data_IF_327013764668
#
_entry.id   IF_327013764668
#
_cell.length_a   1.000
_cell.length_b   1.000
_cell.length_c   1.000
_cell.angle_alpha   90.00
_cell.angle_beta   90.00
_cell.angle_gamma   90.00
#
_symmetry.space_group_name_H-M   'P 1'
#
loop_
_entity.id
_entity.type
_entity.pdbx_description
1 polymer ?
#
# COMPACT_ATOMS: atom_id res chain seq x y z
N UNK A 1 -12.09 3.11 6.46
CA UNK A 1 -11.70 3.62 5.30
C UNK A 1 -12.80 4.36 4.23
N UNK A 2 -12.62 5.22 3.74
CA UNK A 2 -13.77 5.74 2.86
C UNK A 2 -13.02 5.43 1.47
N UNK A 3 -13.85 4.60 0.79
CA UNK A 3 -13.66 4.57 -0.62
C UNK A 3 -14.90 4.93 -1.05
N UNK A 4 -14.49 6.46 -1.71
CA UNK A 4 -14.88 7.25 -2.24
C UNK A 4 -16.49 7.01 -2.92
N UNK A 5 -16.83 6.30 -3.36
CA UNK A 5 -17.96 5.54 -4.35
C UNK A 5 -19.06 4.89 -3.40
N UNK A 6 -18.24 4.45 -2.21
CA UNK A 6 -19.33 3.71 -1.00
C UNK A 6 -19.95 4.15 -0.04
N UNK A 7 -21.25 4.74 -0.05
CA UNK A 7 -21.56 4.86 1.11
C UNK A 7 -22.40 3.91 2.34
N UNK A 8 -21.19 4.14 3.25
CA UNK A 8 -21.21 3.19 4.51
C UNK A 8 -19.93 2.28 4.66
N UNK A 9 -20.83 0.95 5.13
CA UNK A 9 -19.06 0.43 5.27
C UNK A 9 -18.93 -0.46 4.45
N UNK A 10 -17.02 0.04 3.87
CA UNK A 10 -17.15 -1.10 3.12
C UNK A 10 -16.81 -2.73 2.73
N UNK A 11 -17.01 -3.00 3.98
CA UNK A 11 -17.20 -4.36 4.51
C UNK A 11 -18.57 -5.46 3.61
N UNK A 12 -19.52 -4.22 4.18
CA UNK A 12 -21.08 -4.72 3.93
C UNK A 12 -20.66 -4.56 1.91
N UNK A 13 -20.63 -3.71 1.48
CA UNK A 13 -20.56 -3.40 0.01
C UNK A 13 -19.77 -4.81 -0.79
N UNK A 14 -18.52 -5.46 0.26
CA UNK A 14 -18.11 -6.72 -0.20
C UNK A 14 -18.92 -7.59 0.11
N UNK A 15 -19.43 -7.75 1.06
CA UNK A 15 -20.31 -8.66 1.01
C UNK A 15 -21.81 -9.04 0.33
N UNK A 16 -22.19 -7.80 0.04
CA UNK A 16 -23.17 -7.51 -1.47
C UNK A 16 -22.48 -8.03 -2.80
N UNK A 17 -21.22 -7.90 -2.73
CA UNK A 17 -20.54 -7.99 -4.47
C UNK A 17 -20.32 -9.52 -4.44
N UNK A 18 -19.66 -10.24 -3.49
CA UNK A 18 -19.02 -11.06 -2.86
C UNK A 18 -19.24 -12.14 -2.24
N UNK A 19 -20.93 -12.44 -2.10
CA UNK A 19 -21.58 -13.52 -1.09
C UNK A 19 -21.14 -14.36 -0.16
N UNK A 20 -20.31 -15.09 -1.16
CA UNK A 20 -19.43 -16.35 -0.97
C UNK A 20 -18.33 -16.18 0.06
N UNK A 21 -17.27 -14.94 -0.12
CA UNK A 21 -16.12 -14.37 0.79
C UNK A 21 -16.54 -14.82 2.26
N UNK A 22 -17.33 -14.84 3.38
CA UNK A 22 -17.11 -15.46 4.35
C UNK A 22 -17.25 -16.65 4.32
N UNK A 23 -17.84 -17.42 3.12
CA UNK A 23 -17.94 -18.68 3.33
C UNK A 23 -16.73 -19.46 2.94
N UNK A 24 -15.96 -18.64 1.87
CA UNK A 24 -14.59 -19.52 1.23
C UNK A 24 -13.08 -18.84 2.20
N UNK A 25 -13.50 -17.68 2.71
CA UNK A 25 -12.44 -17.52 3.50
C UNK A 25 -12.25 -17.42 4.88
N UNK A 26 -13.63 -16.85 5.62
CA UNK A 26 -13.95 -17.23 6.84
C UNK A 26 -13.14 -16.05 7.81
N UNK A 27 -12.95 -16.87 9.28
CA UNK A 27 -11.98 -16.18 10.06
C UNK A 27 -10.72 -16.58 10.13
N UNK A 28 -9.72 -15.02 10.49
CA UNK A 28 -8.43 -15.53 10.15
C UNK A 28 -8.02 -14.91 11.55
N UNK A 29 -6.41 -14.89 11.13
CA UNK A 29 -5.70 -15.01 12.97
C UNK A 29 -4.85 -13.06 12.51
N UNK A 30 -4.90 -12.15 13.44
CA UNK A 30 -3.87 -11.06 13.44
C UNK A 30 -2.92 -11.73 14.39
N UNK A 31 -2.27 -11.50 13.97
CA UNK A 31 -0.23 -11.97 14.26
C UNK A 31 0.66 -10.59 14.62
N UNK A 32 1.41 -10.83 15.03
CA UNK A 32 2.21 -9.72 15.18
C UNK A 32 4.01 -10.05 14.37
N UNK A 33 4.77 -9.28 14.68
CA UNK A 33 6.10 -9.71 13.41
C UNK A 33 6.59 -10.65 13.78
N UNK A 34 6.54 -11.65 15.19
CA UNK A 34 7.52 -12.64 15.52
C UNK A 34 6.24 -14.05 15.09
N UNK A 35 4.54 -13.35 14.66
CA UNK A 35 3.68 -14.98 13.76
C UNK A 35 2.99 -14.65 15.34
N UNK A 36 3.14 -14.76 16.17
CA UNK A 36 2.32 -14.97 17.61
C UNK A 36 1.25 -14.12 17.46
N UNK A 37 0.15 -15.28 17.50
CA UNK A 37 -1.71 -14.52 17.05
C UNK A 37 -1.77 -14.10 18.12
N UNK A 38 -2.25 -12.91 17.77
CA UNK A 38 -3.18 -11.13 18.95
C UNK A 38 -4.50 -11.93 19.21
N UNK A 39 -5.26 -12.56 18.15
CA UNK A 39 -6.38 -12.55 18.12
C UNK A 39 -7.37 -13.12 16.58
N UNK A 40 -8.97 -13.18 16.70
CA UNK A 40 -9.47 -13.79 15.37
C UNK A 40 -9.64 -12.52 14.91
N UNK A 41 -9.61 -12.36 12.97
CA UNK A 41 -10.57 -11.61 12.63
C UNK A 41 -11.63 -12.00 11.69
N UNK A 42 -12.36 -11.52 11.09
CA UNK A 42 -13.63 -11.65 9.99
C UNK A 42 -13.15 -11.99 8.50
N UNK A 43 -11.83 -12.15 8.44
CA UNK A 43 -10.80 -12.24 6.69
C UNK A 43 -10.52 -11.30 6.61
N UNK A 44 -8.99 -11.82 5.65
CA UNK A 44 -8.05 -10.75 5.23
C UNK A 44 -8.44 -10.06 4.17
N UNK A 45 -9.21 -10.05 3.57
CA UNK A 45 -10.36 -9.31 2.43
C UNK A 45 -10.29 -7.93 3.13
N UNK A 46 -11.03 -7.98 4.66
CA UNK A 46 -11.85 -7.26 5.15
C UNK A 46 -10.88 -6.12 5.92
N UNK A 47 -9.23 -6.20 5.27
CA UNK A 47 -7.99 -4.87 6.37
C UNK A 47 -7.40 -4.43 4.92
N UNK A 48 -7.48 -3.28 5.41
CA UNK A 48 -5.97 -3.13 4.15
C UNK A 48 -4.79 -1.89 5.01
N UNK A 49 -3.81 -2.06 4.60
CA UNK A 49 -2.29 -1.85 4.63
C UNK A 49 -2.32 -0.12 5.74
N UNK A 50 -1.96 -0.38 6.44
CA UNK A 50 -2.04 1.03 7.23
C UNK A 50 -3.70 1.20 8.07
N UNK A 51 -4.49 0.57 8.10
CA UNK A 51 -5.57 0.78 8.88
C UNK A 51 -5.27 0.85 10.23
N UNK A 52 -6.31 1.16 11.24
CA UNK A 52 -6.30 1.34 12.80
C UNK A 52 -7.41 1.01 13.07
N UNK A 53 -8.79 2.20 12.23
CA UNK A 53 -9.83 1.73 13.08
C UNK A 53 -10.70 0.44 12.67
N UNK A 54 -11.84 -0.07 13.16
CA UNK A 54 -12.11 -1.38 12.87
C UNK A 54 -11.85 -2.64 13.00
N UNK A 55 -10.43 -2.32 13.96
CA UNK A 55 -9.86 -3.80 13.75
C UNK A 55 -10.31 -4.90 14.98
N UNK A 56 -11.16 -4.20 15.79
CA UNK A 56 -12.26 -4.91 16.48
C UNK A 56 -10.90 -6.05 17.85
N UNK A 57 -9.89 -5.04 18.05
CA UNK A 57 -9.01 -5.73 18.83
C UNK A 57 -8.41 -5.19 19.55
N UNK A 58 -8.57 -5.55 21.27
CA UNK A 58 -8.07 -4.71 22.22
C UNK A 58 -6.31 -5.18 22.52
N UNK A 59 -5.36 -5.06 22.17
CA UNK A 59 -4.16 -4.57 22.24
C UNK A 59 -3.94 -4.01 23.30
N UNK A 60 -4.23 -3.00 24.40
CA UNK A 60 -3.82 -1.88 25.16
C UNK A 60 -3.09 -0.80 24.15
N UNK A 61 -2.78 -0.82 23.14
CA UNK A 61 -2.13 0.41 22.43
C UNK A 61 -2.56 0.02 20.99
N UNK A 62 -2.53 1.65 20.23
CA UNK A 62 -2.96 1.63 19.18
C UNK A 62 -2.21 0.64 18.48
N UNK A 63 -3.05 0.02 17.35
CA UNK A 63 -2.22 -1.09 16.60
C UNK A 63 -2.97 -0.87 14.73
N UNK A 64 -1.11 -0.86 13.56
CA UNK A 64 -1.50 -0.54 12.78
C UNK A 64 -1.54 -2.18 11.71
N UNK A 65 -2.25 -2.08 10.41
CA UNK A 65 -2.29 -3.26 9.95
C UNK A 65 -0.50 -3.02 8.98
N UNK A 66 0.11 -3.91 9.11
CA UNK A 66 1.16 -3.61 8.62
C UNK A 66 1.36 -4.68 6.98
N UNK A 67 0.76 -5.76 7.38
CA UNK A 67 0.80 -6.61 6.21
C UNK A 67 -0.08 -7.69 6.11
N UNK A 68 -0.76 -7.89 5.02
CA UNK A 68 -1.94 -8.89 4.77
C UNK A 68 -1.22 -10.17 4.02
N UNK A 69 -1.44 -11.42 4.63
CA UNK A 69 -1.40 -12.75 3.92
C UNK A 69 -2.69 -13.24 3.47
N UNK A 70 -3.13 -13.28 2.42
CA UNK A 70 -4.36 -14.04 1.74
C UNK A 70 -4.25 -15.62 2.14
N UNK A 71 -3.39 -16.23 1.64
CA UNK A 71 -2.78 -17.17 1.81
C UNK A 71 -2.63 -18.74 2.61
N UNK A 72 -2.43 -17.76 4.18
CA UNK A 72 -2.36 -18.03 5.42
C UNK A 72 -3.51 -17.49 5.77
N UNK A 73 -4.39 -16.89 5.41
CA UNK A 73 -5.88 -15.68 6.09
C UNK A 73 -5.02 -15.18 7.55
N UNK A 74 -3.81 -14.49 7.28
CA UNK A 74 -3.61 -13.50 8.52
C UNK A 74 -2.97 -11.95 8.48
N UNK A 75 -3.78 -11.32 9.32
CA UNK A 75 -3.08 -9.93 9.16
C UNK A 75 -2.36 -9.84 9.96
N UNK A 76 -1.25 -9.08 9.62
CA UNK A 76 0.19 -8.95 11.21
C UNK A 76 -0.37 -7.13 11.20
N UNK A 77 -0.37 -6.89 12.56
CA UNK A 77 -0.21 -5.86 13.39
C UNK A 77 0.88 -5.36 13.97
N UNK A 78 0.84 -4.21 13.57
CA UNK A 78 2.15 -3.47 14.61
C UNK A 78 2.03 -1.75 15.03
N UNK A 79 3.31 -1.25 15.26
CA UNK A 79 3.19 0.06 15.60
C UNK A 79 3.42 1.05 13.87
N UNK A 80 2.91 2.57 14.01
CA UNK A 80 2.53 3.16 13.19
C UNK A 80 4.22 3.41 12.01
N UNK A 81 5.83 3.47 13.28
CA UNK A 81 6.70 3.56 12.55
C UNK A 81 6.99 2.38 11.74
N UNK A 82 6.54 1.10 11.78
CA UNK A 82 6.84 0.04 11.09
C UNK A 82 6.01 0.36 9.39
N UNK A 83 5.09 1.22 9.35
CA UNK A 83 4.54 1.25 7.86
C UNK A 83 5.56 2.86 7.33
N UNK A 84 6.88 3.25 7.70
CA UNK A 84 7.63 4.35 7.17
C UNK A 84 8.37 3.35 6.55
N UNK A 85 8.39 4.00 4.84
CA UNK A 85 9.47 3.48 4.05
C UNK A 85 9.92 5.01 3.14
N UNK A 86 10.97 4.49 2.59
CA UNK A 86 11.60 5.30 1.57
C UNK A 86 11.67 5.16 0.31
N UNK A 87 11.09 3.65 0.05
CA UNK A 87 10.98 3.24 -1.61
C UNK A 87 9.50 2.96 -1.60
N UNK A 88 9.05 2.68 -2.99
CA UNK A 88 8.08 1.76 -3.29
C UNK A 88 8.36 1.29 -4.85
N UNK A 89 8.09 0.05 -5.19
CA UNK A 89 7.55 -0.90 -6.55
C UNK A 89 6.32 -0.45 -6.94
N UNK A 90 6.40 0.13 -8.09
CA UNK A 90 5.24 0.13 -9.23
C UNK A 90 5.08 -0.48 -10.01
N UNK A 91 3.82 -0.88 -10.89
CA UNK A 91 3.57 -1.41 -11.88
C UNK A 91 2.75 -1.01 -13.13
N UNK A 92 2.66 -1.61 -14.12
CA UNK A 92 1.10 -1.37 -14.98
C UNK A 92 0.87 0.54 -15.36
N UNK A 93 1.99 0.94 -15.19
CA UNK A 93 2.20 2.39 -15.48
C UNK A 93 1.76 2.87 -16.98
N UNK A 94 0.64 4.58 -16.71
CA UNK A 94 0.63 5.24 -18.02
C UNK A 94 1.75 6.46 -18.01
N UNK A 95 2.66 6.19 -18.63
CA UNK A 95 3.56 7.64 -18.18
C UNK A 95 3.10 8.63 -19.59
N UNK A 96 2.90 9.39 -19.48
CA UNK A 96 2.32 10.49 -20.90
C UNK A 96 3.63 10.87 -21.66
N UNK A 97 4.99 11.05 -20.55
CA UNK A 97 6.26 11.47 -21.61
C UNK A 97 7.45 10.65 -20.46
N UNK A 98 8.11 9.74 -20.67
CA UNK A 98 8.65 9.23 -19.81
C UNK A 98 10.48 10.11 -19.84
N UNK A 99 10.95 10.85 -21.14
CA UNK A 99 12.13 11.86 -21.04
C UNK A 99 11.64 13.13 -19.44
N UNK A 100 10.12 13.26 -19.57
CA UNK A 100 9.80 14.41 -18.39
C UNK A 100 9.39 13.75 -17.23
N UNK A 101 9.44 12.62 -16.96
CA UNK A 101 8.76 12.24 -15.83
C UNK A 101 10.30 11.83 -15.61
N UNK A 102 11.39 11.33 -15.82
CA UNK A 102 12.61 11.19 -15.31
C UNK A 102 13.28 12.16 -15.37
N UNK A 103 13.11 13.43 -16.03
CA UNK A 103 14.07 14.21 -15.79
C UNK A 103 13.40 15.44 -15.09
N UNK A 104 12.35 15.11 -14.41
CA UNK A 104 11.93 16.50 -13.66
C UNK A 104 12.27 16.31 -12.45
N UNK A 105 12.67 17.88 -11.76
CA UNK A 105 13.04 18.06 -10.88
C UNK A 105 12.56 18.57 -9.50
N UNK A 106 11.24 18.32 -9.98
CA UNK A 106 10.41 18.93 -8.87
C UNK A 106 8.76 17.68 -8.57
N UNK A 107 9.56 16.49 -8.81
CA UNK A 107 8.97 15.76 -9.20
C UNK A 107 7.95 15.30 -7.57
N UNK A 108 6.73 14.68 -8.09
CA UNK A 108 6.40 14.67 -6.57
C UNK A 108 5.18 13.13 -6.85
N UNK A 109 5.00 12.44 -5.63
CA UNK A 109 3.55 11.30 -6.09
C UNK A 109 2.75 11.66 -4.91
N UNK A 110 1.83 11.27 -5.60
CA UNK A 110 0.08 10.67 -4.44
C UNK A 110 0.00 9.39 -4.63
N UNK A 111 0.27 8.60 -3.64
CA UNK A 111 -0.07 7.50 -3.37
C UNK A 111 -1.33 6.82 -3.02
N UNK A 112 -2.70 7.69 -2.42
CA UNK A 112 -3.66 7.90 -2.14
C UNK A 112 -4.50 9.28 -2.65
N UNK A 113 -5.82 9.09 -2.32
CA UNK A 113 -6.53 9.64 -2.63
C UNK A 113 -6.72 11.28 -1.44
N UNK A 114 -6.56 12.39 -1.82
CA UNK A 114 -6.37 13.32 -0.61
C UNK A 114 -4.94 13.16 0.03
N UNK A 115 -4.23 12.19 -0.31
CA UNK A 115 -2.78 12.53 0.22
C UNK A 115 -1.86 13.72 -0.44
N UNK A 116 -1.21 14.06 0.72
CA UNK A 116 -0.32 15.11 0.68
C UNK A 116 0.64 14.87 -0.57
N UNK A 117 1.22 15.57 -1.65
CA UNK A 117 2.32 15.01 -2.65
C UNK A 117 3.62 14.99 -1.91
N UNK A 118 4.40 13.64 -2.08
CA UNK A 118 5.46 13.27 -1.56
C UNK A 118 6.61 13.75 -2.20
N UNK A 119 7.86 14.60 -2.44
CA UNK A 119 8.80 14.52 -3.06
C UNK A 119 9.18 13.10 -3.66
N UNK A 120 9.73 12.98 -4.48
CA UNK A 120 10.47 11.59 -5.11
C UNK A 120 11.21 11.65 -6.16
N UNK A 121 12.04 10.36 -6.40
CA UNK A 121 13.02 10.22 -7.79
C UNK A 121 12.21 8.82 -8.21
N UNK A 122 12.22 8.67 -9.55
CA UNK A 122 12.02 7.28 -9.95
C UNK A 122 12.63 7.15 -11.16
N UNK A 123 12.73 5.91 -11.03
CA UNK A 123 13.92 4.72 -12.12
C UNK A 123 12.90 3.73 -12.81
N UNK A 124 13.12 3.39 -13.72
CA UNK A 124 12.51 2.40 -14.84
C UNK A 124 13.55 0.94 -14.11
N UNK A 125 13.26 -0.30 -13.87
CA UNK A 125 13.97 -1.39 -13.38
C UNK A 125 13.77 -2.21 -15.13
N UNK A 126 14.61 -3.08 -15.12
CA UNK A 126 15.09 -3.96 -16.06
C UNK A 126 13.47 -4.73 -16.51
N UNK A 127 12.94 -5.28 -15.09
CA UNK A 127 11.97 -6.14 -15.17
C UNK A 127 10.47 -5.02 -15.57
N UNK A 128 10.42 -3.86 -16.07
CA UNK A 128 9.54 -2.57 -16.46
C UNK A 128 9.04 -2.29 -15.21
N UNK A 129 8.85 -2.95 -14.35
CA UNK A 129 8.81 -1.63 -12.91
C UNK A 129 9.14 -0.49 -12.35
N UNK A 130 8.66 0.34 -11.97
CA UNK A 130 9.14 1.88 -11.42
C UNK A 130 9.62 1.33 -10.21
N UNK A 131 10.95 1.86 -9.57
CA UNK A 131 11.58 2.66 -8.25
C UNK A 131 11.25 3.60 -7.95
N UNK A 132 10.32 3.67 -6.80
CA UNK A 132 9.75 5.13 -6.66
C UNK A 132 10.99 5.55 -5.53
N UNK A 133 11.76 6.04 -5.08
CA UNK A 133 12.79 6.54 -4.28
C UNK A 133 11.62 8.19 -3.42
N UNK A 134 11.12 8.08 -2.26
CA UNK A 134 10.89 9.24 -1.49
C UNK A 134 11.99 9.71 -0.72
N UNK A 135 11.84 11.39 -1.13
CA UNK A 135 12.91 12.09 -0.17
C UNK A 135 12.24 12.55 1.20
N UNK A 136 11.26 12.26 1.62
CA UNK A 136 10.88 12.09 2.35
C UNK A 136 9.72 11.18 2.97
N UNK A 137 9.87 10.68 4.05
CA UNK A 137 9.12 9.20 4.45
C UNK A 137 8.03 9.06 3.98
N UNK A 138 7.88 8.15 3.49
CA UNK A 138 6.26 7.57 3.04
C UNK A 138 5.30 6.82 4.14
N UNK A 139 4.18 6.57 4.41
CA UNK A 139 4.02 5.66 5.14
C UNK A 139 2.51 4.40 4.47
N UNK A 140 2.54 3.38 4.86
CA UNK A 140 1.11 2.35 4.63
C UNK A 140 1.21 2.59 3.28
N UNK A 141 2.23 2.11 2.36
CA UNK A 141 2.11 1.46 0.95
C UNK A 141 1.48 0.42 0.90
N UNK A 142 0.23 0.72 0.38
CA UNK A 142 -0.82 -0.42 0.10
C UNK A 142 -0.88 -1.03 -1.62
N UNK A 143 -0.43 -2.35 -1.65
CA UNK A 143 0.09 -2.82 -2.89
C UNK A 143 -1.87 -2.64 -3.45
N UNK A 144 -1.92 -2.35 -5.12
CA UNK A 144 -3.52 -2.06 -5.72
C UNK A 144 -3.67 -1.20 -5.83
N UNK A 145 -3.45 0.17 -4.61
CA UNK A 145 -3.50 1.63 -5.03
C UNK A 145 -2.87 2.25 -6.10
N UNK A 146 -3.22 3.35 -6.71
CA UNK A 146 -2.67 4.06 -7.69
C UNK A 146 -1.94 5.10 -7.22
N UNK A 147 -0.30 5.32 -7.57
CA UNK A 147 0.34 6.08 -7.39
C UNK A 147 0.18 7.28 -8.57
N UNK A 148 0.14 7.86 -8.53
CA UNK A 148 -0.33 9.52 -9.63
C UNK A 148 0.71 10.14 -9.41
N UNK A 149 1.87 10.67 -10.90
CA UNK A 149 3.32 11.34 -10.57
C UNK A 149 2.74 13.48 -10.87
N UNK A 150 3.40 13.95 -10.24
CA UNK A 150 2.97 14.97 -10.78
C UNK A 150 4.19 16.03 -10.47
N UNK A 151 4.23 16.96 -11.77
CA UNK A 151 5.22 18.40 -11.70
C UNK A 151 4.25 19.79 -11.34
N UNK A 152 4.38 19.97 -10.04
CA UNK A 152 3.62 21.04 -9.65
C UNK A 152 2.01 20.53 -9.01
N UNK A 153 0.88 21.42 -10.37
CA UNK A 153 -0.10 21.08 -10.69
C UNK A 153 -0.34 19.61 -11.76
N UNK A 154 0.79 19.86 -12.57
CA UNK A 154 0.30 18.63 -13.92
C UNK A 154 1.14 17.32 -13.56
N UNK A 155 -0.15 16.40 -14.50
CA UNK A 155 -0.02 15.32 -14.41
C UNK A 155 1.02 14.57 -15.18
N UNK A 156 2.19 13.91 -14.82
CA UNK A 156 2.98 13.39 -15.85
C UNK A 156 2.58 11.90 -15.79
N UNK A 157 1.64 11.26 -14.80
CA UNK A 157 1.76 10.04 -15.50
C UNK A 157 1.19 9.43 -13.75
N UNK A 158 0.84 7.67 -14.20
CA UNK A 158 0.34 7.71 -12.78
C UNK A 158 0.40 5.67 -13.06
N UNK A 159 0.57 4.87 -12.10
CA UNK A 159 1.10 3.42 -11.90
C UNK A 159 0.14 2.80 -11.08
N UNK A 160 0.04 1.22 -10.85
CA UNK A 160 -0.72 0.89 -9.37
C UNK A 160 0.86 0.35 -8.28
N UNK A 161 0.58 0.82 -7.17
CA UNK A 161 1.25 0.36 -6.51
C UNK A 161 1.87 -1.45 -6.25
N UNK A 162 3.04 -1.47 -6.88
CA UNK A 162 3.19 -3.35 -6.52
C UNK A 162 3.24 -4.32 -5.43
N UNK A 163 3.41 -5.29 -5.19
CA UNK A 163 3.95 -6.36 -4.27
C UNK A 163 5.01 -5.85 -3.57
N UNK A 164 5.16 -5.03 -2.87
CA UNK A 164 6.35 -4.69 -2.34
C UNK A 164 7.66 -5.87 -1.61
N UNK A 165 7.21 -7.12 -2.02
CA UNK A 165 8.21 -8.19 -1.68
C UNK A 165 9.18 -8.18 -2.29
N UNK A 166 10.43 -8.54 -2.06
CA UNK A 166 12.11 -8.44 -2.15
C UNK A 166 12.19 -7.22 -2.95
N UNK A 167 11.93 -5.87 -1.99
CA UNK A 167 12.18 -4.41 -2.62
C UNK A 167 13.91 -4.34 -1.67
N UNK A 168 13.95 -5.00 -1.16
CA UNK A 168 15.18 -4.56 -0.49
C UNK A 168 16.13 -5.28 -0.88
N UNK A 169 16.38 -6.47 -1.79
CA UNK A 169 17.25 -7.18 -3.01
C UNK A 169 17.02 -5.39 -4.26
N UNK A 170 15.88 -5.12 -4.60
CA UNK A 170 15.83 -4.52 -5.88
C UNK A 170 16.44 -2.94 -4.88
N UNK A 171 16.59 -2.71 -4.05
CA UNK A 171 17.46 -1.08 -3.48
C UNK A 171 18.57 -1.54 -3.62
N UNK A 172 19.43 -2.47 -2.86
CA UNK A 172 21.00 -2.47 -3.10
C UNK A 172 21.67 -3.20 -4.79
N UNK A 173 20.44 -3.53 -5.16
CA UNK A 173 21.20 -3.55 -7.32
C UNK A 173 20.95 -2.28 -7.96
N UNK A 174 19.81 -1.01 -7.22
CA UNK A 174 19.73 0.06 -7.44
C UNK A 174 20.38 1.25 -6.44
N UNK A 175 21.42 0.99 -5.94
CA UNK A 175 21.86 2.18 -5.10
C UNK A 175 22.65 3.31 -5.85
N UNK A 176 21.76 4.62 -5.83
CA UNK A 176 22.31 5.60 -6.47
C UNK A 176 21.01 6.46 -7.12
N UNK A 177 20.02 6.02 -6.89
CA UNK A 177 18.49 6.24 -6.99
C UNK A 177 18.74 7.63 -6.10
#
# INVERSE_FOLDING_TARGET
>A
MEVCYIKGDYRDFLREQCPELDSEIGPGWFVNSEGVKLGKHKGAPYYTIGQRKGLEIALGKPAYVLKINPQKNTVMLGDADQLETEYMLAEQDKIVDEQELFGCQNLTVRIRYRSRPIPCRVKRLEDGRLLVRFLETASAIAPGQSAVFYDGRRVLGGAFIASQRGIGLVIIENEGL
#
